data_IF_124578564338
#
_entry.id   IF_124578564338
#
_cell.length_a   1.000
_cell.length_b   1.000
_cell.length_c   1.000
_cell.angle_alpha   90.00
_cell.angle_beta   90.00
_cell.angle_gamma   90.00
#
_symmetry.space_group_name_H-M   'P 1'
#
loop_
_entity.id
_entity.type
_entity.pdbx_description
1 polymer ?
#
# COMPACT_ATOMS: atom_id res chain seq x y z
N UNK A 1 9.29 -2.30 -18.96
CA UNK A 1 8.45 -2.17 -20.06
C UNK A 1 7.12 -2.40 -19.55
N UNK A 2 6.98 -3.70 -19.08
CA UNK A 2 5.84 -4.64 -18.50
C UNK A 2 4.82 -3.68 -17.30
N UNK A 3 5.61 -3.27 -16.47
CA UNK A 3 5.00 -2.54 -15.42
C UNK A 3 4.24 -0.95 -16.31
N UNK A 4 4.76 -1.06 -17.08
CA UNK A 4 4.28 0.63 -17.85
C UNK A 4 2.76 0.12 -18.60
N UNK A 5 2.80 -0.97 -19.36
CA UNK A 5 2.04 -1.40 -20.55
C UNK A 5 0.88 -1.90 -19.56
N UNK A 6 1.35 -2.64 -18.06
CA UNK A 6 -0.07 -2.91 -17.22
C UNK A 6 -0.90 -1.66 -16.31
N UNK A 7 -0.01 -0.66 -16.28
CA UNK A 7 -0.72 0.29 -15.89
C UNK A 7 -1.38 1.32 -16.66
N UNK A 8 -1.01 1.04 -18.19
CA UNK A 8 -1.55 1.63 -19.23
C UNK A 8 -2.78 0.98 -19.52
N UNK A 9 -2.65 -0.91 -19.53
CA UNK A 9 -4.14 -1.22 -20.30
C UNK A 9 -4.99 -1.57 -18.41
N UNK A 10 -4.56 -0.98 -17.36
CA UNK A 10 -5.41 -0.33 -16.25
C UNK A 10 -6.02 0.34 -16.34
N UNK A 11 -5.66 1.62 -17.13
CA UNK A 11 -6.33 2.96 -17.17
C UNK A 11 -7.71 3.04 -17.94
N UNK A 12 -7.46 1.95 -18.63
CA UNK A 12 -9.12 1.79 -19.53
C UNK A 12 -10.24 0.74 -18.52
N UNK A 13 -9.47 -0.16 -17.70
CA UNK A 13 -10.29 -0.45 -16.28
C UNK A 13 -10.40 0.46 -15.73
N UNK A 14 -10.24 1.50 -15.45
CA UNK A 14 -10.38 1.86 -14.70
C UNK A 14 -11.33 3.47 -14.92
N UNK A 15 -11.49 3.86 -16.40
CA UNK A 15 -12.53 4.50 -17.02
C UNK A 15 -13.50 3.38 -17.38
N UNK A 16 -13.55 2.37 -17.55
CA UNK A 16 -14.72 2.05 -17.83
C UNK A 16 -15.59 1.54 -16.12
N UNK A 17 -15.04 1.40 -15.02
CA UNK A 17 -15.72 1.87 -13.68
C UNK A 17 -15.90 2.85 -13.60
N UNK A 18 -16.00 4.02 -13.69
CA UNK A 18 -16.48 5.02 -13.99
C UNK A 18 -17.84 5.37 -14.48
N UNK A 19 -17.84 4.77 -15.94
CA UNK A 19 -19.09 4.56 -16.89
C UNK A 19 -20.20 3.61 -16.01
N UNK A 20 -19.98 3.05 -14.97
CA UNK A 20 -21.07 2.12 -14.19
C UNK A 20 -21.90 2.69 -13.33
N UNK A 21 -22.99 2.53 -13.02
CA UNK A 21 -24.20 2.67 -12.04
C UNK A 21 -25.46 2.25 -12.91
N UNK A 22 -26.27 2.79 -11.96
CA UNK A 22 -28.01 2.78 -12.51
C UNK A 22 -28.46 4.05 -12.61
N UNK A 23 -30.09 3.98 -13.16
CA UNK A 23 -30.57 5.20 -13.21
C UNK A 23 -32.11 5.15 -12.07
N UNK A 24 -32.33 5.40 -11.50
CA UNK A 24 -33.41 5.88 -10.35
C UNK A 24 -33.95 7.24 -10.62
N UNK A 25 -34.95 7.22 -11.24
CA UNK A 25 -35.83 8.29 -10.73
C UNK A 25 -34.99 9.41 -11.84
N UNK A 26 -34.67 9.30 -13.43
CA UNK A 26 -33.88 9.87 -14.20
C UNK A 26 -32.72 10.56 -13.88
N UNK A 27 -32.11 10.06 -12.65
CA UNK A 27 -30.37 10.54 -12.24
C UNK A 27 -29.68 9.20 -11.88
N UNK A 28 -28.29 9.34 -12.39
CA UNK A 28 -28.07 8.11 -12.80
C UNK A 28 -27.17 8.04 -11.37
N UNK A 29 -27.29 6.84 -11.07
CA UNK A 29 -26.04 6.50 -9.43
C UNK A 29 -25.15 6.06 -9.98
N UNK A 30 -23.97 6.30 -9.85
CA UNK A 30 -22.62 5.63 -9.91
C UNK A 30 -22.73 4.58 -8.83
N UNK A 31 -22.01 3.71 -9.53
CA UNK A 31 -21.77 2.23 -8.38
C UNK A 31 -20.39 2.26 -8.07
N UNK A 32 -19.17 3.20 -8.52
CA UNK A 32 -18.25 3.28 -8.17
C UNK A 32 -18.05 5.49 -8.06
N UNK A 33 -17.51 5.50 -6.50
CA UNK A 33 -17.03 6.97 -6.76
C UNK A 33 -15.72 7.00 -6.37
N UNK A 34 -14.79 6.01 -6.25
CA UNK A 34 -13.21 6.56 -6.32
C UNK A 34 -12.72 5.24 -6.47
N UNK A 35 -11.91 5.11 -7.40
CA UNK A 35 -11.02 3.37 -7.59
C UNK A 35 -9.42 4.44 -7.41
N UNK A 36 -7.93 3.36 -7.58
CA UNK A 36 -7.27 3.39 -7.09
C UNK A 36 -6.35 2.04 -7.63
N UNK A 37 -5.58 2.07 -8.24
CA UNK A 37 -4.85 1.03 -8.43
C UNK A 37 -2.92 0.78 -7.77
N UNK A 38 -2.73 -0.12 -7.42
CA UNK A 38 -0.98 -0.41 -7.37
C UNK A 38 -1.23 -1.54 -7.76
N UNK A 39 -0.38 -1.57 -9.15
CA UNK A 39 0.39 -2.38 -9.52
C UNK A 39 -0.81 -3.39 -10.13
N UNK A 40 -0.89 -4.67 -9.85
CA UNK A 40 -2.08 -5.56 -9.89
C UNK A 40 -3.11 -5.67 -8.54
N UNK A 41 -2.88 -4.42 -7.58
CA UNK A 41 -4.12 -4.26 -6.85
C UNK A 41 -4.88 -3.14 -6.99
N UNK A 42 -6.29 -3.63 -6.88
CA UNK A 42 -7.16 -2.63 -7.38
C UNK A 42 -8.14 -2.12 -5.87
N UNK A 43 -8.29 -1.01 -5.84
CA UNK A 43 -9.09 -0.58 -4.44
C UNK A 43 -10.62 -0.09 -5.23
N UNK A 44 -11.58 -0.28 -4.92
CA UNK A 44 -13.01 0.43 -4.96
C UNK A 44 -13.51 0.79 -4.33
N UNK A 45 -14.22 2.33 -4.39
CA UNK A 45 -14.94 2.75 -2.87
C UNK A 45 -15.83 3.11 -3.84
N UNK A 46 -17.62 2.38 -3.37
CA UNK A 46 -18.46 2.74 -3.50
C UNK A 46 -19.58 3.60 -2.04
N UNK A 47 -20.65 3.96 -2.87
CA UNK A 47 -21.75 4.06 -1.68
C UNK A 47 -22.68 3.09 -0.99
N UNK A 48 -22.23 1.87 -1.39
CA UNK A 48 -23.02 0.47 -0.79
C UNK A 48 -22.69 -0.40 -1.36
N UNK A 49 -22.81 -1.71 -0.73
CA UNK A 49 -22.43 -2.96 -0.87
C UNK A 49 -22.97 -3.35 -2.36
N UNK A 50 -23.94 -2.85 -2.35
CA UNK A 50 -24.64 -3.44 -3.56
C UNK A 50 -23.78 -3.44 -4.78
N UNK A 51 -23.37 -1.67 -4.56
CA UNK A 51 -22.96 -0.61 -5.98
C UNK A 51 -21.37 -1.39 -6.46
N UNK A 52 -20.96 -1.82 -5.03
CA UNK A 52 -19.51 -2.27 -4.89
C UNK A 52 -19.52 -3.60 -5.53
N UNK A 53 -20.70 -4.66 -5.13
CA UNK A 53 -20.82 -5.82 -5.61
C UNK A 53 -20.92 -5.78 -7.26
N UNK A 54 -21.83 -5.13 -7.81
CA UNK A 54 -22.25 -4.97 -8.92
C UNK A 54 -20.89 -4.21 -9.75
N UNK A 55 -19.96 -3.31 -9.47
CA UNK A 55 -19.02 -2.94 -9.89
C UNK A 55 -17.93 -3.59 -9.83
N UNK A 56 -17.72 -4.49 -9.02
CA UNK A 56 -16.59 -5.88 -9.20
C UNK A 56 -17.16 -6.83 -10.26
N UNK A 57 -18.05 -7.49 -10.27
CA UNK A 57 -18.69 -8.32 -11.21
C UNK A 57 -18.48 -7.45 -12.40
N UNK A 58 -19.09 -6.62 -12.67
CA UNK A 58 -19.14 -5.74 -14.40
C UNK A 58 -17.59 -5.63 -14.49
N UNK A 59 -16.34 -5.44 -13.43
CA UNK A 59 -15.22 -5.29 -13.93
C UNK A 59 -14.36 -6.19 -14.51
N UNK A 60 -14.97 -7.97 -13.30
CA UNK A 60 -14.28 -8.80 -13.88
C UNK A 60 -14.44 -9.45 -15.74
N UNK A 61 -15.83 -9.79 -15.49
CA UNK A 61 -16.34 -9.56 -17.29
C UNK A 61 -16.04 -8.87 -17.68
N UNK A 62 -15.56 -8.02 -17.88
CA UNK A 62 -14.72 -6.60 -18.78
C UNK A 62 -13.16 -6.94 -18.68
N UNK A 63 -12.74 -7.40 -17.46
CA UNK A 63 -11.46 -8.23 -17.81
C UNK A 63 -10.81 -9.18 -18.24
N UNK A 64 -11.81 -10.04 -18.36
CA UNK A 64 -12.06 -11.27 -19.47
C UNK A 64 -11.99 -11.19 -20.40
N UNK A 65 -13.02 -10.40 -20.80
CA UNK A 65 -13.76 -10.16 -22.30
C UNK A 65 -12.01 -9.53 -23.00
N UNK A 66 -11.38 -8.28 -22.41
CA UNK A 66 -11.14 -7.35 -23.06
C UNK A 66 -9.14 -7.63 -22.85
N UNK A 67 -9.18 -8.30 -21.54
CA UNK A 67 -7.63 -8.01 -21.50
C UNK A 67 -7.29 -9.61 -21.01
N UNK A 68 -7.98 -10.64 -21.04
CA UNK A 68 -8.24 -11.95 -20.57
C UNK A 68 -7.53 -12.15 -19.27
N UNK A 69 -7.98 -11.01 -18.24
CA UNK A 69 -7.32 -11.13 -17.02
C UNK A 69 -8.38 -11.62 -16.04
N UNK A 70 -8.74 -12.07 -15.13
CA UNK A 70 -9.24 -12.68 -13.95
C UNK A 70 -9.08 -11.87 -12.57
N UNK A 71 -9.81 -11.63 -12.11
CA UNK A 71 -10.18 -11.18 -10.86
C UNK A 71 -10.15 -12.28 -9.30
N UNK A 72 -8.93 -12.46 -8.83
CA UNK A 72 -8.84 -13.27 -7.68
C UNK A 72 -9.93 -13.61 -7.05
N UNK A 73 -10.61 -14.69 -6.40
CA UNK A 73 -11.99 -15.03 -5.47
C UNK A 73 -11.69 -14.71 -4.19
N UNK A 74 -10.33 -14.20 -3.93
CA UNK A 74 -10.39 -13.93 -2.83
C UNK A 74 -10.78 -12.47 -2.10
N UNK A 75 -11.30 -11.63 -3.92
CA UNK A 75 -11.86 -10.36 -3.31
C UNK A 75 -12.47 -10.04 -2.75
N UNK A 76 -12.12 -9.11 -1.37
CA UNK A 76 -13.21 -9.18 -0.44
C UNK A 76 -13.92 -7.46 -0.64
N UNK A 77 -15.06 -7.52 -0.15
CA UNK A 77 -15.52 -6.56 0.50
C UNK A 77 -15.47 -5.93 1.92
N UNK A 78 -14.84 -4.65 2.21
CA UNK A 78 -14.33 -4.38 3.69
C UNK A 78 -15.34 -2.60 3.43
N UNK A 79 -16.30 -3.37 4.81
CA UNK A 79 -16.96 -1.83 5.26
C UNK A 79 -16.74 -0.86 6.36
N UNK A 80 -15.75 0.20 5.88
CA UNK A 80 -15.07 1.23 6.73
C UNK A 80 -16.65 1.62 7.60
N UNK A 81 -15.80 1.68 8.69
CA UNK A 81 -16.52 2.36 9.65
C UNK A 81 -16.53 4.14 9.63
N UNK A 82 -18.09 4.75 10.12
CA UNK A 82 -17.91 6.13 10.25
C UNK A 82 -16.45 6.54 11.10
N UNK A 83 -16.36 8.16 10.70
CA UNK A 83 -14.81 8.18 11.43
C UNK A 83 -15.03 8.36 12.84
N UNK A 84 -16.49 8.60 13.74
CA UNK A 84 -16.14 8.59 15.28
C UNK A 84 -16.56 6.97 15.75
N UNK A 85 -16.82 6.23 15.23
CA UNK A 85 -17.00 5.14 15.69
C UNK A 85 -15.50 4.75 15.60
N UNK A 86 -14.85 5.06 14.26
CA UNK A 86 -13.52 4.31 14.29
C UNK A 86 -12.57 4.54 15.28
N UNK A 87 -13.02 5.88 15.30
CA UNK A 87 -12.00 6.97 16.55
C UNK A 87 -12.11 6.46 18.02
N UNK A 88 -13.58 5.79 18.24
CA UNK A 88 -14.27 5.46 19.39
C UNK A 88 -13.32 4.37 20.14
N UNK A 89 -13.58 3.06 18.89
CA UNK A 89 -12.89 1.60 18.88
C UNK A 89 -11.47 1.85 18.69
N UNK A 90 -10.51 2.55 18.28
CA UNK A 90 -9.54 2.95 18.78
C UNK A 90 -8.90 3.21 20.07
N UNK A 91 -9.62 4.49 20.74
CA UNK A 91 -8.89 4.97 22.40
C UNK A 91 -9.80 4.30 22.62
N UNK A 92 -10.92 3.60 22.91
CA UNK A 92 -11.45 2.54 23.70
C UNK A 92 -11.83 1.11 23.32
N UNK A 93 -10.96 0.46 23.06
CA UNK A 93 -11.05 -0.91 22.65
C UNK A 93 -12.23 -1.69 24.27
N UNK A 94 -13.00 -2.25 23.72
CA UNK A 94 -13.85 -2.82 24.94
C UNK A 94 -13.50 -4.78 24.61
N UNK A 95 -13.73 -5.43 25.37
CA UNK A 95 -13.23 -6.58 25.59
C UNK A 95 -14.03 -7.24 24.57
N UNK A 96 -14.06 -7.96 23.44
CA UNK A 96 -14.81 -9.41 22.38
C UNK A 96 -14.88 -7.91 21.55
N UNK A 97 -14.59 -6.70 20.89
CA UNK A 97 -15.11 -5.60 20.01
C UNK A 97 -14.39 -6.44 18.96
N UNK A 98 -15.07 -6.72 17.66
CA UNK A 98 -14.19 -6.93 16.30
C UNK A 98 -13.13 -5.32 15.98
N UNK A 99 -12.25 -5.36 15.89
CA UNK A 99 -11.03 -3.97 15.88
C UNK A 99 -11.54 -3.54 14.61
N UNK A 100 -10.86 -2.58 14.33
CA UNK A 100 -11.27 -1.85 13.27
C UNK A 100 -11.33 -2.38 11.53
N UNK A 101 -11.94 -2.14 10.45
CA UNK A 101 -12.08 -2.69 9.75
C UNK A 101 -11.00 -1.89 8.48
N UNK A 102 -10.08 -2.86 8.00
CA UNK A 102 -8.73 -2.31 7.33
C UNK A 102 -9.14 -2.90 5.85
N UNK A 103 -8.46 -2.04 5.36
CA UNK A 103 -8.34 -2.22 3.49
C UNK A 103 -7.02 -2.55 3.76
N UNK A 104 -6.22 -4.08 3.36
CA UNK A 104 -4.43 -4.72 3.02
C UNK A 104 -4.67 -3.90 0.94
N UNK A 105 -3.87 -2.52 1.04
CA UNK A 105 -3.18 -2.85 0.10
C UNK A 105 -1.25 -1.94 0.07
N UNK A 106 -1.54 -2.51 -1.23
CA UNK A 106 0.72 -1.79 -1.20
C UNK A 106 1.40 -2.08 -0.01
N UNK A 107 1.27 -3.31 1.11
CA UNK A 107 1.99 -3.12 2.12
C UNK A 107 1.47 -2.42 3.70
N UNK A 108 0.15 -1.69 2.95
CA UNK A 108 -0.01 -0.90 4.12
C UNK A 108 -1.31 -1.58 4.63
N UNK A 109 -2.02 -1.28 6.15
CA UNK A 109 -3.64 -1.53 6.23
C UNK A 109 -3.84 -0.37 6.72
N UNK A 110 -5.12 0.30 5.34
CA UNK A 110 -5.51 1.55 5.35
C UNK A 110 -7.36 1.48 5.82
N UNK A 111 -7.32 2.47 6.83
CA UNK A 111 -9.08 2.32 7.39
C UNK A 111 -9.43 4.46 7.40
N UNK A 112 -10.42 4.63 7.39
CA UNK A 112 -10.66 6.14 7.15
C UNK A 112 -9.87 7.27 7.74
N UNK A 113 -9.04 6.87 9.39
CA UNK A 113 -8.89 8.08 10.07
C UNK A 113 -7.01 7.24 9.85
N UNK A 114 -6.13 5.95 9.31
CA UNK A 114 -5.50 5.73 9.35
C UNK A 114 -4.88 4.61 8.78
N UNK A 115 -3.21 4.83 8.56
CA UNK A 115 -2.79 4.02 7.63
C UNK A 115 -1.47 3.33 8.59
N UNK A 116 -1.63 2.06 9.00
CA UNK A 116 -0.89 1.30 9.67
C UNK A 116 -0.26 0.41 8.38
N UNK A 117 1.30 0.01 8.85
CA UNK A 117 2.09 -0.84 8.25
C UNK A 117 1.51 -2.34 8.23
N UNK A 118 1.56 -3.31 7.31
CA UNK A 118 0.65 -4.72 7.40
C UNK A 118 2.15 -5.53 8.27
N UNK A 119 1.47 -6.22 8.85
CA UNK A 119 2.29 -6.94 9.94
C UNK A 119 3.44 -7.62 9.22
N UNK A 120 3.26 -8.15 8.02
CA UNK A 120 4.47 -8.97 7.46
C UNK A 120 5.23 -8.25 6.68
N UNK A 121 5.31 -6.91 6.54
CA UNK A 121 6.20 -5.94 5.96
C UNK A 121 6.90 -5.57 6.90
N UNK A 122 6.32 -4.86 8.28
CA UNK A 122 6.55 -4.31 9.57
C UNK A 122 7.29 -5.48 9.99
N UNK A 123 7.04 -6.52 10.14
CA UNK A 123 8.16 -7.92 10.52
C UNK A 123 9.36 -7.67 9.72
N UNK A 124 9.37 -7.35 8.50
CA UNK A 124 10.56 -7.55 7.81
C UNK A 124 11.59 -6.62 7.91
N UNK A 125 10.76 -5.36 8.12
CA UNK A 125 11.24 -3.91 8.38
C UNK A 125 12.09 -3.91 10.01
N UNK A 126 11.42 -4.55 10.65
CA UNK A 126 11.83 -4.25 12.14
C UNK A 126 13.34 -5.31 12.20
N UNK A 127 13.05 -6.40 11.18
CA UNK A 127 14.41 -7.09 11.31
C UNK A 127 15.74 -6.74 10.39
N UNK A 128 15.37 -5.99 9.11
CA UNK A 128 16.66 -5.14 8.70
C UNK A 128 16.88 -3.75 9.73
N UNK A 129 15.98 -2.69 10.04
CA UNK A 129 16.22 -1.94 11.16
C UNK A 129 17.22 -2.31 12.29
N UNK A 130 17.11 -3.46 12.95
CA UNK A 130 17.88 -4.22 14.09
C UNK A 130 18.66 -4.76 14.04
N UNK A 131 18.95 -5.41 12.55
CA UNK A 131 20.29 -5.95 12.15
C UNK A 131 20.98 -4.76 11.70
N UNK A 132 20.80 -3.61 10.87
CA UNK A 132 21.41 -2.99 10.88
C UNK A 132 22.17 -1.85 11.80
N UNK A 133 21.53 -1.82 12.64
CA UNK A 133 21.59 -0.98 13.63
C UNK A 133 22.82 -1.33 14.93
N UNK A 134 22.50 -2.66 14.72
CA UNK A 134 23.87 -3.70 15.51
C UNK A 134 24.84 -3.60 14.27
N UNK A 135 24.79 -3.62 13.26
CA UNK A 135 25.81 -3.60 12.22
C UNK A 135 26.78 -2.01 12.10
N UNK A 136 25.96 -1.30 12.42
CA UNK A 136 26.50 0.12 12.29
C UNK A 136 27.30 0.50 14.31
N UNK A 137 26.92 -0.47 14.84
CA UNK A 137 27.44 -0.13 16.05
C UNK A 137 28.52 -0.80 16.59
N UNK A 138 28.89 -2.09 15.38
CA UNK A 138 29.97 -3.17 15.34
C UNK A 138 31.10 -2.32 14.07
N UNK A 139 30.58 -1.93 13.29
CA UNK A 139 31.62 -1.56 12.10
C UNK A 139 31.51 -0.47 11.61
N UNK A 140 30.85 0.82 12.20
CA UNK A 140 30.65 1.81 11.79
C UNK A 140 29.96 2.17 10.45
N UNK A 141 29.76 1.31 9.18
CA UNK A 141 28.96 1.50 8.73
C UNK A 141 27.91 0.31 8.14
N UNK A 142 27.14 0.30 7.03
CA UNK A 142 26.68 -0.63 6.16
C UNK A 142 27.00 -1.29 5.34
N UNK A 143 26.37 -2.68 5.19
CA UNK A 143 26.72 -3.29 3.74
C UNK A 143 25.43 -2.90 2.59
N UNK A 144 25.96 -2.96 1.65
CA UNK A 144 25.55 -1.70 0.58
C UNK A 144 23.94 -2.50 0.29
N UNK A 145 23.65 -4.14 0.55
CA UNK A 145 22.10 -4.76 0.52
C UNK A 145 21.58 -4.06 1.58
N UNK A 146 21.86 -3.82 2.79
CA UNK A 146 21.29 -3.69 4.22
C UNK A 146 20.98 -2.17 3.84
N UNK A 147 21.68 -1.58 3.73
CA UNK A 147 21.72 -0.10 3.10
C UNK A 147 20.55 0.44 2.58
N UNK A 148 20.00 -0.55 1.53
CA UNK A 148 19.18 -0.62 0.03
C UNK A 148 17.80 -1.19 0.82
N UNK A 149 17.95 -2.04 1.54
CA UNK A 149 16.61 -3.02 2.69
C UNK A 149 16.24 -1.12 3.44
N UNK A 150 17.15 -0.77 4.49
CA UNK A 150 16.42 0.13 4.90
C UNK A 150 16.31 1.44 4.55
N UNK A 151 16.52 1.86 3.44
CA UNK A 151 16.25 3.09 2.52
C UNK A 151 14.60 2.35 1.66
N UNK A 152 14.58 1.08 1.52
CA UNK A 152 13.37 0.85 1.09
C UNK A 152 11.91 0.24 2.41
N UNK A 153 12.38 0.06 3.02
CA UNK A 153 11.45 -0.39 4.69
C UNK A 153 11.49 1.08 5.02
N UNK A 154 12.20 2.46 5.15
CA UNK A 154 11.44 3.32 5.96
C UNK A 154 10.34 3.80 5.27
N UNK A 155 10.76 3.95 4.00
CA UNK A 155 9.46 4.55 2.85
C UNK A 155 8.43 3.97 3.50
N UNK A 156 7.88 2.95 4.00
CA UNK A 156 6.58 2.49 5.25
C UNK A 156 6.26 3.08 5.81
N UNK A 157 7.70 3.73 6.74
CA UNK A 157 7.37 3.99 8.03
C UNK A 157 7.25 5.30 7.99
N UNK A 158 7.67 6.21 6.84
CA UNK A 158 7.53 7.51 6.58
C UNK A 158 6.12 8.08 5.95
N UNK A 159 5.34 7.04 5.62
CA UNK A 159 3.87 7.06 4.81
C UNK A 159 2.78 6.68 5.61
N UNK A 160 3.20 6.06 7.01
CA UNK A 160 2.04 6.06 7.72
C UNK A 160 1.96 6.45 9.00
N UNK A 161 1.27 5.85 9.80
CA UNK A 161 0.45 7.02 11.60
C UNK A 161 1.67 5.80 12.06
N UNK A 162 2.90 5.40 11.83
CA UNK A 162 3.72 4.51 12.39
C UNK A 162 5.16 5.28 12.96
N UNK A 163 5.16 6.74 13.02
CA UNK A 163 6.53 8.00 13.69
C UNK A 163 7.04 7.51 14.83
N UNK A 164 6.13 6.83 15.67
CA UNK A 164 6.99 6.08 16.86
C UNK A 164 7.62 4.86 16.57
N UNK A 165 7.70 4.60 15.64
CA UNK A 165 9.10 3.68 15.11
C UNK A 165 10.46 4.17 14.47
N UNK A 166 10.51 5.42 14.48
CA UNK A 166 10.94 6.18 14.05
C UNK A 166 12.27 6.28 15.48
N UNK A 167 11.90 6.60 16.26
CA UNK A 167 12.38 6.75 17.60
C UNK A 167 13.16 5.22 17.51
N UNK A 168 11.80 4.16 17.78
CA UNK A 168 12.80 3.01 18.69
C UNK A 168 13.81 2.65 17.78
N UNK A 169 13.85 2.41 16.59
CA UNK A 169 14.89 1.84 15.57
C UNK A 169 15.50 2.73 15.43
N UNK A 170 15.81 3.63 15.92
CA UNK A 170 17.18 4.37 15.35
C UNK A 170 17.30 5.22 13.54
N UNK A 171 15.88 5.00 12.96
CA UNK A 171 15.71 5.34 11.69
C UNK A 171 16.56 6.17 10.79
N UNK A 172 16.84 7.42 11.50
CA UNK A 172 17.18 8.78 11.07
C UNK A 172 18.61 8.55 11.00
N UNK A 173 19.43 7.82 12.12
CA UNK A 173 20.85 7.78 12.25
C UNK A 173 21.11 6.27 11.15
N UNK A 174 20.29 5.45 11.28
CA UNK A 174 20.95 4.73 9.88
C UNK A 174 20.38 4.73 8.83
N UNK A 175 19.24 5.71 8.19
CA UNK A 175 19.36 6.24 6.97
C UNK A 175 20.43 7.18 6.39
N UNK A 176 20.66 8.16 7.35
CA UNK A 176 21.95 8.87 6.88
C UNK A 176 23.15 8.20 6.29
N UNK A 177 23.49 7.24 7.16
CA UNK A 177 24.73 5.82 6.52
C UNK A 177 24.13 5.23 5.61
N UNK A 178 22.88 4.84 5.49
CA UNK A 178 22.27 4.07 4.07
C UNK A 178 22.44 5.09 3.31
N UNK A 179 22.34 6.26 2.76
CA UNK A 179 22.20 6.86 1.92
C UNK A 179 23.29 7.46 1.59
N UNK A 180 24.41 7.48 2.72
CA UNK A 180 26.14 7.65 1.85
C UNK A 180 26.09 6.34 1.35
N UNK A 181 25.89 5.91 2.03
CA UNK A 181 26.55 4.07 1.26
C UNK A 181 26.03 4.08 0.06
N UNK A 182 25.06 4.58 -0.19
CA UNK A 182 24.36 3.98 -1.39
C UNK A 182 24.56 4.77 -2.12
N UNK A 183 24.85 6.32 -2.11
CA UNK A 183 25.27 6.79 -3.10
C UNK A 183 26.80 6.92 -3.23
N UNK A 184 27.87 6.47 -2.85
CA UNK A 184 29.27 5.57 -2.75
C UNK A 184 29.16 4.75 -3.91
N UNK A 185 28.45 3.59 -4.00
CA UNK A 185 28.18 2.37 -4.68
C UNK A 185 27.46 2.89 -6.20
N UNK A 186 26.79 3.96 -5.91
CA UNK A 186 25.96 4.44 -7.18
C UNK A 186 26.92 5.69 -7.98
N UNK A 187 27.78 6.29 -7.14
CA UNK A 187 28.62 7.06 -8.27
C UNK A 187 29.81 5.50 -8.91
N UNK A 188 30.30 5.08 -7.98
CA UNK A 188 31.17 4.05 -8.61
C UNK A 188 31.16 3.31 -9.63
N UNK A 189 29.37 2.77 -10.10
CA UNK A 189 28.62 1.92 -11.25
C UNK A 189 28.74 3.28 -12.24
N UNK A 190 28.54 4.68 -11.77
CA UNK A 190 28.43 5.61 -12.69
C UNK A 190 29.82 5.44 -13.54
N UNK A 191 31.02 5.37 -12.79
CA UNK A 191 32.22 5.25 -13.10
C UNK A 191 32.75 4.23 -14.00
N UNK A 192 32.09 3.04 -13.91
CA UNK A 192 32.75 1.99 -14.43
C UNK A 192 31.63 1.86 -15.65
N UNK A 193 30.58 2.04 -15.90
CA UNK A 193 29.65 2.71 -17.11
C UNK A 193 30.97 4.00 -18.50
N UNK A 194 31.04 4.52 -17.81
CA UNK A 194 31.94 5.79 -18.78
C UNK A 194 33.33 5.16 -18.93
N UNK A 195 33.92 3.91 -18.33
CA UNK A 195 35.03 3.36 -18.93
C UNK A 195 34.31 2.46 -20.10
#
# INVERSE_FOLDING_TARGET
>A
LDAWLFNFAMSYAIRYLYTLGSTRRGKKIPYVIRCGTFMDDFSIGSGSIKGEQRAVKALDKWMTKNQHLQIKETTGIIKLLPIEEEKRRRNLPRPGQRGVPMLDMAGYRISRTHITIRRRVFKRARRQLIRGYRELKRDGTLRRERAQKIISYNSYIEQSDSFHLQERYHTKELLQVAHCVNGFYGQLEYQKRME
#
